data_IF_848235436994
#
_entry.id   IF_848235436994
#
_cell.length_a   1.000
_cell.length_b   1.000
_cell.length_c   1.000
_cell.angle_alpha   90.00
_cell.angle_beta   90.00
_cell.angle_gamma   90.00
#
_symmetry.space_group_name_H-M   'P 1'
#
loop_
_entity.id
_entity.type
_entity.pdbx_description
1 polymer ?
#
# COMPACT_ATOMS: atom_id res chain seq x y z
N UNK A 1 -12.70 2.20 -4.55
CA UNK A 1 -12.52 1.96 -2.68
C UNK A 1 -11.29 0.86 -3.16
N UNK A 2 -10.77 1.07 -1.57
CA UNK A 2 -9.79 0.19 -1.37
C UNK A 2 -9.74 -0.94 -0.95
N UNK A 3 -10.91 -1.67 -0.63
CA UNK A 3 -10.82 -2.84 0.22
C UNK A 3 -10.06 -2.83 1.78
N UNK A 4 -9.74 -1.82 2.26
CA UNK A 4 -9.38 -2.01 3.59
C UNK A 4 -9.68 -1.88 4.69
N UNK A 5 -11.59 -1.60 4.64
CA UNK A 5 -12.24 -0.99 5.53
C UNK A 5 -12.48 -2.72 6.96
N UNK A 6 -12.29 -2.84 8.02
CA UNK A 6 -12.78 -3.70 8.99
C UNK A 6 -14.07 -3.67 9.13
N UNK A 7 -14.74 -4.48 9.66
CA UNK A 7 -15.89 -4.76 10.52
C UNK A 7 -16.58 -3.69 11.97
N UNK A 8 -15.39 -3.25 12.09
CA UNK A 8 -15.55 -2.72 13.35
C UNK A 8 -14.59 -0.81 12.84
N UNK A 9 -14.97 -1.03 11.74
CA UNK A 9 -14.78 0.91 11.21
C UNK A 9 -12.97 0.95 11.02
N UNK A 10 -12.27 0.14 11.37
CA UNK A 10 -11.20 0.41 11.59
C UNK A 10 -10.22 0.66 9.73
N UNK A 11 -9.59 0.37 9.77
CA UNK A 11 -8.89 0.04 8.22
C UNK A 11 -7.65 -0.68 8.76
N UNK A 12 -7.69 -1.55 7.64
CA UNK A 12 -6.34 -2.47 7.84
C UNK A 12 -4.87 -1.26 7.58
N UNK A 13 -3.65 -2.32 7.93
CA UNK A 13 -2.81 -1.89 7.96
C UNK A 13 -2.11 -1.54 6.26
N UNK A 14 -2.70 -0.77 5.70
CA UNK A 14 -2.29 -1.24 3.92
C UNK A 14 -1.22 0.00 3.56
N UNK A 15 -0.52 -0.06 2.96
CA UNK A 15 0.22 1.10 1.75
C UNK A 15 -0.29 0.82 0.81
N UNK A 16 -0.12 1.76 -0.75
CA UNK A 16 -0.97 2.19 -1.60
C UNK A 16 -0.36 2.72 -2.38
N UNK A 17 0.32 2.54 -2.97
CA UNK A 17 1.22 3.29 -4.60
C UNK A 17 0.42 4.20 -5.51
N UNK A 18 0.06 4.67 -5.77
CA UNK A 18 -1.03 6.03 -6.15
C UNK A 18 -0.08 6.73 -7.77
N UNK A 19 -0.16 6.58 -8.83
CA UNK A 19 0.87 6.96 -9.75
C UNK A 19 0.53 8.79 -9.86
N UNK A 20 1.01 9.99 -10.61
CA UNK A 20 0.39 10.82 -10.82
C UNK A 20 -0.68 11.05 -11.84
N UNK A 21 -0.95 9.51 -12.29
CA UNK A 21 -1.84 9.99 -13.69
C UNK A 21 -3.44 9.15 -12.55
N UNK A 22 -3.25 8.85 -11.27
CA UNK A 22 -4.17 8.53 -9.99
C UNK A 22 -4.56 6.68 -10.56
N UNK A 23 -3.61 6.17 -11.25
CA UNK A 23 -4.03 4.60 -11.32
C UNK A 23 -2.97 4.33 -9.96
N UNK A 24 -3.33 3.15 -9.48
CA UNK A 24 -3.07 2.25 -8.11
C UNK A 24 -2.26 1.63 -9.02
N UNK A 25 -1.24 1.32 -8.33
CA UNK A 25 0.06 0.74 -9.06
C UNK A 25 0.57 -0.37 -7.71
N UNK A 26 0.63 -0.66 -6.32
CA UNK A 26 0.91 -1.18 -5.48
C UNK A 26 -0.41 -0.99 -4.34
N UNK A 27 -0.66 -2.04 -4.10
CA UNK A 27 -1.77 -2.86 -2.74
C UNK A 27 -0.78 -3.40 -1.91
N UNK A 28 -0.36 -3.11 -0.35
CA UNK A 28 0.00 -4.05 0.37
C UNK A 28 -0.45 -3.76 1.84
N UNK A 29 -0.96 -5.42 2.42
CA UNK A 29 -1.95 -5.36 3.29
C UNK A 29 -0.89 -6.18 4.42
N UNK A 30 -0.63 -5.39 5.66
CA UNK A 30 -0.11 -6.20 6.37
C UNK A 30 -0.79 -6.13 7.98
N UNK A 31 -0.35 -7.14 8.68
CA UNK A 31 -0.59 -7.29 10.02
C UNK A 31 -0.33 -6.33 10.89
N UNK A 32 -1.01 -5.54 12.08
CA UNK A 32 -1.30 -4.55 12.18
C UNK A 32 0.34 -4.53 13.17
N UNK A 33 0.56 -5.24 13.76
CA UNK A 33 1.96 -5.55 14.19
C UNK A 33 3.09 -5.72 13.49
N UNK A 34 3.09 -5.87 12.67
CA UNK A 34 4.08 -6.32 11.89
C UNK A 34 4.78 -4.97 11.13
N UNK A 35 5.91 -4.63 11.06
CA UNK A 35 6.32 -3.16 10.43
C UNK A 35 7.26 -3.52 9.13
N UNK A 36 6.16 -3.17 7.95
CA UNK A 36 6.46 -3.35 6.32
C UNK A 36 8.08 -2.73 6.32
N UNK A 37 8.83 -4.25 5.41
CA UNK A 37 10.40 -3.56 4.75
C UNK A 37 10.42 -1.97 3.89
N UNK A 38 10.92 -1.37 4.51
CA UNK A 38 11.21 -0.41 3.26
C UNK A 38 11.79 -0.54 2.34
N UNK A 39 12.71 -1.52 1.53
CA UNK A 39 13.07 -2.12 0.62
C UNK A 39 12.06 -2.39 -0.17
N UNK A 40 10.84 -3.16 0.16
CA UNK A 40 9.68 -3.48 -0.86
C UNK A 40 9.32 -2.19 -1.29
N UNK A 41 9.24 -1.23 -0.37
CA UNK A 41 8.37 -0.15 -0.96
C UNK A 41 9.54 1.21 -1.74
N UNK A 42 10.83 1.01 -1.26
CA UNK A 42 11.36 1.74 -2.36
C UNK A 42 11.81 0.81 -3.81
N UNK A 43 11.50 -0.39 -4.24
CA UNK A 43 11.08 -1.39 -5.13
C UNK A 43 10.62 -0.90 -5.99
N UNK A 44 9.22 -0.69 -5.57
CA UNK A 44 8.22 -0.95 -6.05
C UNK A 44 7.57 0.76 -6.62
N UNK A 45 8.47 1.43 -5.77
CA UNK A 45 8.54 3.38 -6.52
C UNK A 45 9.33 3.58 -7.49
N UNK A 46 11.22 2.50 -7.83
CA UNK A 46 11.17 2.83 -8.94
C UNK A 46 11.02 2.02 -9.64
N UNK A 47 10.45 1.08 -9.89
CA UNK A 47 9.06 0.84 -11.11
C UNK A 47 8.56 1.48 -11.84
N UNK A 48 8.12 2.82 -10.74
CA UNK A 48 7.59 4.28 -11.32
C UNK A 48 8.39 5.26 -12.35
N UNK A 49 9.45 5.13 -12.14
CA UNK A 49 10.32 6.34 -12.60
C UNK A 49 10.79 5.44 -14.06
N UNK A 50 10.51 5.04 -14.95
CA UNK A 50 10.44 4.98 -16.63
C UNK A 50 9.50 5.67 -17.01
#
# INVERSE_FOLDING_TARGET
RYGILRSDGTAERAIIIIDKKGIIRYIDVHDINERPPLESIIRQLEKLRN
#
